data_IF_452924170190
#
_entry.id   IF_452924170190
#
_cell.length_a   1.000
_cell.length_b   1.000
_cell.length_c   1.000
_cell.angle_alpha   90.00
_cell.angle_beta   90.00
_cell.angle_gamma   90.00
#
_symmetry.space_group_name_H-M   'P 1'
#
loop_
_entity.id
_entity.type
_entity.pdbx_description
1 polymer ?
#
# COMPACT_ATOMS: atom_id res chain seq x y z
N UNK A 1 -11.35 40.78 45.59
CA UNK A 1 -12.25 41.53 44.52
C UNK A 1 -12.57 40.42 43.32
N UNK A 2 -13.66 40.48 42.99
CA UNK A 2 -14.28 40.04 41.93
C UNK A 2 -14.08 38.74 40.96
N UNK A 3 -14.36 37.37 41.99
CA UNK A 3 -14.74 36.42 40.17
C UNK A 3 -15.97 36.76 39.85
N UNK A 4 -15.62 36.38 38.59
CA UNK A 4 -17.11 36.06 37.37
C UNK A 4 -16.82 34.65 36.52
N UNK A 5 -17.67 33.91 37.70
CA UNK A 5 -18.25 32.44 36.61
C UNK A 5 -18.85 32.74 35.39
N UNK A 6 -19.29 31.97 34.14
CA UNK A 6 -20.14 32.32 33.61
C UNK A 6 -20.55 30.60 33.16
N UNK A 7 -21.76 29.94 33.70
CA UNK A 7 -22.06 28.83 33.41
C UNK A 7 -22.54 27.99 31.74
N UNK A 8 -22.35 27.10 31.61
CA UNK A 8 -22.93 25.53 30.28
C UNK A 8 -24.46 26.07 30.59
N UNK A 9 -25.13 25.55 29.07
CA UNK A 9 -26.13 25.19 29.21
C UNK A 9 -26.49 23.92 29.03
N UNK A 10 -26.96 23.09 30.08
CA UNK A 10 -27.35 21.64 30.03
C UNK A 10 -28.94 21.47 29.28
N UNK A 11 -29.56 21.20 28.15
CA UNK A 11 -30.64 21.10 27.67
C UNK A 11 -30.54 19.27 27.15
N UNK A 12 -31.61 18.63 27.50
CA UNK A 12 -32.19 17.30 26.99
C UNK A 12 -33.57 17.13 26.09
N UNK A 13 -33.40 16.27 25.37
CA UNK A 13 -34.17 15.70 25.22
C UNK A 13 -35.35 16.89 24.57
N UNK A 14 -35.47 16.57 22.53
CA UNK A 14 -36.75 16.13 22.00
C UNK A 14 -36.13 15.14 21.04
N UNK A 15 -37.36 14.30 20.38
CA UNK A 15 -37.45 13.34 19.48
C UNK A 15 -38.10 13.75 18.40
N UNK A 16 -37.64 13.04 17.35
CA UNK A 16 -38.11 13.35 15.65
C UNK A 16 -38.77 13.89 14.88
N UNK A 17 -38.24 14.30 13.61
CA UNK A 17 -38.65 13.98 12.13
C UNK A 17 -39.49 15.53 11.40
N UNK A 18 -38.26 15.78 10.39
CA UNK A 18 -38.87 16.36 9.05
C UNK A 18 -39.17 17.92 8.53
N UNK A 19 -38.58 18.20 7.63
CA UNK A 19 -38.96 18.75 7.34
C UNK A 19 -38.94 20.86 7.71
N UNK A 20 -38.00 21.66 7.22
CA UNK A 20 -38.34 22.82 6.40
C UNK A 20 -36.69 23.33 6.06
N UNK A 21 -36.84 23.03 4.92
CA UNK A 21 -35.18 24.52 3.92
C UNK A 21 -36.70 25.15 3.76
N UNK A 22 -36.11 26.29 4.06
CA UNK A 22 -36.40 28.03 3.86
C UNK A 22 -35.56 28.91 3.44
N UNK A 23 -35.24 29.42 2.47
CA UNK A 23 -34.18 30.74 2.11
C UNK A 23 -34.34 31.43 2.79
N UNK A 24 -32.58 31.93 3.50
CA UNK A 24 -32.64 33.79 3.47
C UNK A 24 -31.02 33.73 2.87
N UNK A 25 -30.97 34.35 1.96
CA UNK A 25 -30.02 35.68 1.39
C UNK A 25 -29.89 36.88 1.45
N UNK A 26 -29.48 37.07 2.09
CA UNK A 26 -29.53 38.95 2.48
C UNK A 26 -28.23 39.44 2.10
N UNK A 27 -27.48 40.21 1.03
CA UNK A 27 -27.18 41.09 0.89
C UNK A 27 -25.76 41.53 1.50
N UNK A 28 -25.02 41.42 1.14
CA UNK A 28 -23.73 42.56 0.92
C UNK A 28 -22.86 43.44 -0.04
N UNK A 29 -23.30 44.26 -0.71
CA UNK A 29 -22.98 44.95 -1.93
C UNK A 29 -21.57 45.46 -2.19
N UNK A 30 -20.60 45.78 -2.65
CA UNK A 30 -19.55 46.96 -3.41
C UNK A 30 -18.33 46.02 -3.00
N UNK A 31 -17.75 46.31 -3.98
CA UNK A 31 -17.12 47.15 -5.39
C UNK A 31 -16.82 46.39 -6.63
N UNK A 32 -17.29 47.38 -7.84
CA UNK A 32 -16.48 46.92 -8.86
C UNK A 32 -15.80 48.23 -9.72
N UNK A 33 -14.66 48.19 -10.58
CA UNK A 33 -14.99 48.05 -11.52
C UNK A 33 -13.79 46.97 -12.30
N UNK A 34 -14.24 46.19 -13.70
CA UNK A 34 -13.34 46.46 -14.83
C UNK A 34 -13.85 44.98 -15.65
N UNK A 35 -14.53 44.42 -16.82
CA UNK A 35 -15.00 45.27 -17.89
C UNK A 35 -15.66 44.80 -19.22
N UNK A 36 -16.23 44.94 -20.08
CA UNK A 36 -16.95 44.63 -20.93
C UNK A 36 -17.56 43.80 -21.16
N UNK A 37 -18.44 44.45 -21.96
CA UNK A 37 -19.96 44.18 -22.70
C UNK A 37 -20.32 42.78 -23.57
N UNK A 38 -21.30 42.09 -23.96
CA UNK A 38 -21.73 41.90 -25.29
C UNK A 38 -23.71 42.35 -25.06
N UNK A 39 -24.00 42.89 -25.49
CA UNK A 39 -25.84 43.31 -25.60
C UNK A 39 -26.38 42.16 -25.72
N UNK A 40 -27.74 42.44 -25.95
CA UNK A 40 -29.21 41.28 -26.56
C UNK A 40 -30.66 41.45 -25.70
N UNK A 41 -30.97 42.67 -26.21
CA UNK A 41 -32.17 43.08 -25.72
C UNK A 41 -34.09 42.39 -25.79
N UNK A 42 -34.45 41.99 -24.78
CA UNK A 42 -35.79 40.89 -25.38
C UNK A 42 -36.71 42.27 -24.70
N UNK A 43 -37.82 42.27 -26.21
CA UNK A 43 -38.83 42.70 -25.44
C UNK A 43 -40.32 42.01 -25.24
N UNK A 44 -41.59 42.31 -24.30
CA UNK A 44 -42.30 41.76 -24.20
C UNK A 44 -43.31 42.02 -24.79
N UNK A 45 -44.49 41.97 -25.59
CA UNK A 45 -45.37 42.30 -25.65
C UNK A 45 -46.39 41.29 -25.47
N UNK A 46 -47.83 41.66 -24.79
CA UNK A 46 -49.09 40.34 -24.58
C UNK A 46 -50.13 40.48 -24.49
N UNK A 47 -50.75 39.29 -25.04
CA UNK A 47 -52.06 39.10 -25.22
C UNK A 47 -51.82 37.23 -24.80
N UNK A 48 -53.28 37.39 -24.14
CA UNK A 48 -54.58 37.24 -24.52
C UNK A 48 -55.30 36.13 -24.53
N UNK A 49 -55.75 35.14 -24.34
CA UNK A 49 -56.53 34.07 -24.80
C UNK A 49 -56.18 32.41 -23.95
N UNK A 50 -57.36 32.00 -22.93
CA UNK A 50 -57.47 30.86 -22.75
C UNK A 50 -56.59 29.23 -22.92
N UNK A 51 -56.10 29.18 -21.74
CA UNK A 51 -55.73 27.77 -21.58
C UNK A 51 -56.65 26.46 -21.61
N UNK A 52 -57.08 25.62 -22.51
CA UNK A 52 -57.50 24.51 -22.18
C UNK A 52 -56.20 23.86 -21.76
N UNK A 53 -56.98 23.34 -20.34
CA UNK A 53 -56.49 21.54 -19.48
C UNK A 53 -55.93 20.51 -20.49
N UNK A 54 -54.47 20.75 -21.13
CA UNK A 54 -54.32 18.92 -21.62
C UNK A 54 -53.19 19.00 -20.77
N UNK A 55 -53.21 17.63 -20.05
CA UNK A 55 -52.95 16.74 -19.33
C UNK A 55 -51.54 16.18 -20.23
N UNK A 56 -50.65 16.70 -20.46
CA UNK A 56 -49.73 15.88 -21.60
C UNK A 56 -48.59 15.46 -20.22
N UNK A 57 -48.40 14.73 -20.10
CA UNK A 57 -47.47 13.73 -18.85
C UNK A 57 -45.90 13.80 -20.04
N UNK A 58 -45.42 14.95 -20.42
CA UNK A 58 -43.74 14.85 -20.82
C UNK A 58 -43.39 14.46 -19.78
N UNK A 59 -42.56 13.22 -20.11
CA UNK A 59 -41.09 12.85 -18.85
C UNK A 59 -40.10 13.82 -19.66
N UNK A 60 -39.52 14.66 -18.77
CA UNK A 60 -38.29 15.32 -18.86
C UNK A 60 -37.56 14.10 -18.84
N UNK A 61 -36.93 13.30 -20.18
CA UNK A 61 -35.56 13.12 -19.49
C UNK A 61 -34.43 13.63 -19.08
N UNK A 62 -33.63 13.51 -18.12
CA UNK A 62 -32.31 14.49 -18.58
C UNK A 62 -31.41 13.60 -18.77
N UNK A 63 -30.60 13.60 -19.73
CA UNK A 63 -29.70 12.92 -20.19
C UNK A 63 -28.94 12.43 -19.69
N UNK A 64 -28.88 11.44 -19.70
CA UNK A 64 -27.97 10.30 -18.55
C UNK A 64 -26.32 10.25 -19.22
N UNK A 65 -26.15 11.41 -18.33
CA UNK A 65 -24.23 11.23 -18.25
C UNK A 65 -23.70 10.45 -18.22
N UNK A 66 -23.00 9.76 -19.07
CA UNK A 66 -22.54 7.95 -19.20
C UNK A 66 -21.51 8.54 -17.98
N UNK A 67 -22.08 7.44 -16.78
CA UNK A 67 -21.26 7.46 -16.33
C UNK A 67 -20.05 6.29 -16.69
N UNK A 68 -19.42 6.81 -17.52
CA UNK A 68 -17.85 6.01 -17.80
C UNK A 68 -16.33 6.85 -17.20
N UNK A 69 -16.92 6.85 -15.79
CA UNK A 69 -16.03 6.69 -15.07
C UNK A 69 -15.67 5.16 -14.61
N UNK A 70 -14.69 3.93 -15.23
CA UNK A 70 -14.43 2.64 -15.14
C UNK A 70 -14.16 2.47 -13.44
N UNK A 71 -15.01 1.94 -12.91
CA UNK A 71 -14.45 1.00 -11.53
C UNK A 71 -13.24 0.70 -11.74
N UNK A 72 -12.17 1.06 -11.08
CA UNK A 72 -10.76 0.70 -10.91
C UNK A 72 -10.71 -1.51 -10.59
N UNK A 73 -11.17 -1.84 -10.95
CA UNK A 73 -12.25 -3.55 -11.32
C UNK A 73 -10.87 -4.74 -10.77
N UNK A 74 -9.21 -4.11 -11.31
CA UNK A 74 -8.44 -4.71 -11.05
C UNK A 74 -7.81 -5.42 -10.13
N UNK A 75 -7.94 -4.47 -9.00
CA UNK A 75 -7.20 -4.49 -7.67
C UNK A 75 -8.11 -5.76 -6.45
N UNK A 76 -9.54 -6.10 -7.21
CA UNK A 76 -10.29 -6.80 -6.39
C UNK A 76 -9.78 -7.93 -6.73
N UNK A 77 -8.96 -8.62 -7.57
CA UNK A 77 -7.61 -10.23 -7.41
C UNK A 77 -6.99 -10.38 -6.12
N UNK A 78 -6.58 -9.41 -5.75
CA UNK A 78 -5.42 -9.09 -5.20
C UNK A 78 -5.57 -9.25 -3.32
N UNK A 79 -6.27 -8.87 -3.10
CA UNK A 79 -6.88 -8.39 -1.65
C UNK A 79 -7.71 -9.45 -1.38
N UNK A 80 -7.43 -10.49 -0.32
CA UNK A 80 -8.10 -11.85 0.01
C UNK A 80 -9.21 -10.92 0.89
N UNK A 81 -10.41 -11.71 -0.11
CA UNK A 81 -11.71 -11.21 0.46
C UNK A 81 -11.75 -10.97 2.43
N UNK A 82 -12.07 -10.04 3.39
CA UNK A 82 -12.46 -10.13 4.30
C UNK A 82 -13.52 -9.22 4.80
N UNK A 83 -14.51 -9.32 5.61
CA UNK A 83 -15.34 -8.08 5.94
C UNK A 83 -14.70 -6.72 6.37
N UNK A 84 -15.96 -6.01 6.54
CA UNK A 84 -15.51 -4.27 6.74
C UNK A 84 -14.99 -4.88 8.09
N UNK A 85 -13.99 -3.64 8.45
CA UNK A 85 -13.40 -3.11 10.19
C UNK A 85 -14.96 -2.47 10.78
N UNK A 86 -15.24 -3.48 11.78
CA UNK A 86 -16.52 -2.74 12.26
C UNK A 86 -16.26 -2.01 13.16
N UNK A 87 -16.85 -0.86 14.22
CA UNK A 87 -16.31 -0.26 15.12
C UNK A 87 -15.53 -1.25 16.54
N UNK A 88 -16.12 -2.14 16.77
CA UNK A 88 -15.48 -2.93 17.78
C UNK A 88 -13.85 -3.03 17.52
N UNK A 89 -13.32 -3.40 16.32
CA UNK A 89 -12.41 -3.57 15.77
C UNK A 89 -11.31 -2.67 15.74
N UNK A 90 -11.95 -1.28 15.35
CA UNK A 90 -11.88 0.01 15.53
C UNK A 90 -11.05 0.46 16.81
N UNK A 91 -12.17 0.40 18.11
CA UNK A 91 -12.16 0.21 19.17
C UNK A 91 -11.02 -0.40 19.73
N UNK A 92 -10.88 -1.74 19.70
CA UNK A 92 -9.87 -2.33 20.04
C UNK A 92 -8.43 -2.54 19.96
N UNK A 93 -8.39 -1.80 18.34
CA UNK A 93 -6.87 -1.77 17.74
C UNK A 93 -6.45 0.16 18.57
N UNK A 94 -7.41 1.21 18.68
CA UNK A 94 -7.33 2.04 19.07
C UNK A 94 -6.81 2.32 20.97
N UNK A 95 -7.12 0.95 21.68
CA UNK A 95 -7.14 0.78 22.64
C UNK A 95 -5.90 0.14 22.98
N UNK A 96 -4.78 -0.55 21.72
CA UNK A 96 -3.95 -1.34 22.25
C UNK A 96 -2.83 -0.14 21.64
N UNK A 97 -2.94 0.64 20.89
CA UNK A 97 -1.71 1.62 20.38
C UNK A 97 -2.35 2.96 21.76
N UNK A 98 -3.31 3.16 22.50
CA UNK A 98 -3.24 4.22 23.08
C UNK A 98 -2.40 3.43 24.91
N UNK A 99 -2.55 2.72 24.84
CA UNK A 99 -1.77 1.66 26.08
C UNK A 99 -0.20 1.79 25.85
N UNK A 100 0.17 1.80 24.89
CA UNK A 100 1.54 1.89 24.53
C UNK A 100 1.67 2.96 24.13
N UNK A 101 3.83 3.06 25.14
CA UNK A 101 4.36 4.41 24.78
C UNK A 101 6.02 4.23 23.68
N UNK A 102 6.12 2.42 23.55
CA UNK A 102 7.02 2.21 22.51
C UNK A 102 6.45 1.11 21.87
N UNK A 103 5.53 1.43 21.14
CA UNK A 103 5.46 0.48 20.27
C UNK A 103 5.99 0.27 18.60
N UNK A 104 6.29 -1.28 18.75
CA UNK A 104 7.19 -1.73 17.50
C UNK A 104 5.81 -2.53 16.33
N UNK A 105 5.89 -2.05 15.11
CA UNK A 105 5.14 -2.67 14.22
C UNK A 105 5.82 -3.23 13.30
N UNK A 106 5.29 -4.73 13.01
CA UNK A 106 6.24 -5.37 11.75
C UNK A 106 5.01 -5.13 10.95
N UNK A 107 5.10 -4.49 9.46
CA UNK A 107 4.38 -4.88 7.79
C UNK A 107 5.00 -6.28 7.53
N UNK A 108 4.05 -6.98 6.83
CA UNK A 108 4.39 -7.85 5.52
C UNK A 108 3.68 -7.31 4.05
N UNK A 109 3.67 -8.49 3.26
CA UNK A 109 3.42 -8.73 1.91
C UNK A 109 2.14 -7.91 2.21
N UNK A 110 0.54 -8.53 2.61
CA UNK A 110 -0.47 -8.16 2.87
C UNK A 110 -0.59 -6.60 2.86
N UNK A 111 0.40 -5.53 3.71
CA UNK A 111 0.19 -4.37 3.35
C UNK A 111 0.30 -3.79 2.27
N UNK A 112 0.81 -4.14 1.11
CA UNK A 112 1.08 -3.72 0.00
C UNK A 112 0.58 -4.52 -1.54
N UNK A 113 -0.91 -5.41 -0.92
CA UNK A 113 -1.89 -5.81 -1.45
C UNK A 113 -2.95 -4.35 -2.39
N UNK A 114 -3.20 -3.55 -1.49
CA UNK A 114 -3.89 -2.84 -1.64
C UNK A 114 -3.03 -1.71 -3.05
N UNK A 115 -1.83 -2.05 -3.08
CA UNK A 115 -0.88 -1.19 -3.87
C UNK A 115 -0.41 -1.78 -5.01
N UNK A 116 -1.18 -3.01 -5.33
CA UNK A 116 -1.20 -3.75 -6.79
C UNK A 116 -0.18 -4.69 -6.81
N UNK A 117 1.20 -5.09 -5.32
CA UNK A 117 1.83 -6.15 -5.26
C UNK A 117 1.37 -7.00 -4.72
N UNK A 118 1.40 -8.17 -5.41
CA UNK A 118 0.71 -9.62 -4.46
C UNK A 118 1.36 -9.53 -3.06
N UNK A 119 0.88 -10.53 -2.62
CA UNK A 119 1.39 -10.74 -1.52
C UNK A 119 1.77 -12.75 -1.79
N UNK A 120 1.99 -13.31 -0.76
CA UNK A 120 2.81 -15.10 -1.06
C UNK A 120 1.68 -16.08 -1.20
N UNK A 121 1.49 -15.56 -0.06
CA UNK A 121 0.30 -17.37 0.38
C UNK A 121 -1.22 -16.83 0.26
N UNK A 122 -1.92 -15.65 0.20
CA UNK A 122 -2.99 -15.48 0.04
C UNK A 122 -3.55 -16.38 -0.78
N UNK A 123 -4.93 -16.95 -1.14
CA UNK A 123 -5.85 -17.34 -1.89
C UNK A 123 -5.22 -17.42 -3.63
N UNK A 124 -5.26 -15.85 -3.76
CA UNK A 124 -4.60 -15.51 -5.20
C UNK A 124 -2.81 -14.77 -4.84
N UNK A 125 -2.30 -15.63 -3.97
CA UNK A 125 -1.05 -15.04 -3.78
C UNK A 125 0.03 -15.90 -4.57
N UNK A 126 1.32 -15.69 -4.39
CA UNK A 126 2.10 -16.25 -5.34
C UNK A 126 2.13 -18.13 -5.25
N UNK A 127 2.41 -18.63 -4.28
CA UNK A 127 2.21 -19.38 -4.05
C UNK A 127 1.35 -20.69 -4.61
N UNK A 128 -0.08 -19.93 -4.47
CA UNK A 128 -1.06 -20.86 -5.23
C UNK A 128 -0.99 -21.37 -6.74
N UNK A 129 -0.45 -20.44 -7.43
CA UNK A 129 0.20 -21.36 -9.07
C UNK A 129 1.18 -22.00 -9.40
N UNK A 130 1.45 -22.88 -8.06
CA UNK A 130 2.85 -24.11 -7.78
C UNK A 130 4.24 -23.46 -7.70
N UNK A 131 4.40 -21.51 -7.13
CA UNK A 131 5.52 -21.42 -7.50
C UNK A 131 6.61 -21.43 -6.64
N UNK A 132 7.42 -21.67 -6.93
CA UNK A 132 8.82 -21.97 -5.60
C UNK A 132 9.37 -20.50 -5.99
N UNK A 133 10.38 -20.08 -5.00
CA UNK A 133 10.78 -19.09 -4.73
C UNK A 133 12.22 -19.57 -5.03
N UNK A 134 12.87 -18.72 -5.82
CA UNK A 134 14.80 -18.94 -5.91
C UNK A 134 15.19 -18.75 -4.40
N UNK A 135 15.93 -20.08 -4.23
CA UNK A 135 16.84 -20.09 -3.22
C UNK A 135 18.44 -19.04 -3.64
N UNK A 136 19.11 -18.93 -2.28
CA UNK A 136 20.55 -18.51 -2.59
C UNK A 136 21.32 -19.27 -2.63
N UNK A 137 21.15 -20.47 -2.05
CA UNK A 137 22.50 -21.40 -3.03
C UNK A 137 22.15 -21.82 -4.88
N UNK A 138 20.90 -21.64 -5.16
CA UNK A 138 20.20 -22.38 -6.51
C UNK A 138 20.93 -20.90 -7.23
N UNK A 139 20.63 -19.48 -6.43
CA UNK A 139 20.91 -18.16 -7.68
C UNK A 139 23.03 -18.44 -7.96
N UNK A 140 23.37 -18.30 -6.70
CA UNK A 140 25.22 -18.48 -6.46
C UNK A 140 25.71 -19.52 -7.14
N UNK A 141 25.00 -20.21 -7.38
CA UNK A 141 25.47 -21.88 -8.45
C UNK A 141 25.54 -21.92 -9.36
N UNK A 142 24.64 -21.04 -10.06
CA UNK A 142 23.78 -21.53 -11.60
C UNK A 142 23.43 -20.24 -12.74
N UNK A 143 24.84 -20.10 -13.02
CA UNK A 143 24.66 -18.90 -14.16
C UNK A 143 23.18 -18.92 -14.83
N UNK A 144 22.45 -20.19 -14.99
CA UNK A 144 21.16 -20.49 -15.68
C UNK A 144 20.52 -19.82 -14.57
N UNK A 145 20.42 -20.11 -13.76
CA UNK A 145 19.52 -19.68 -12.90
C UNK A 145 19.11 -17.78 -12.14
N UNK A 146 20.85 -17.65 -12.24
CA UNK A 146 20.80 -15.87 -12.29
C UNK A 146 20.04 -15.34 -13.36
N UNK A 147 20.96 -15.61 -14.98
CA UNK A 147 19.52 -15.59 -15.61
C UNK A 147 18.51 -15.61 -15.93
N UNK A 148 17.80 -16.37 -15.37
CA UNK A 148 16.23 -16.65 -15.16
C UNK A 148 16.05 -15.66 -14.32
N UNK A 149 16.53 -15.37 -13.04
CA UNK A 149 16.15 -14.30 -12.06
C UNK A 149 16.37 -12.89 -12.76
N UNK A 150 17.40 -12.43 -13.29
CA UNK A 150 17.60 -11.39 -13.52
C UNK A 150 17.15 -10.90 -14.84
N UNK A 151 16.49 -11.89 -15.78
CA UNK A 151 16.02 -10.94 -17.06
C UNK A 151 14.01 -11.33 -16.36
N UNK A 152 13.65 -12.06 -15.63
CA UNK A 152 12.31 -11.64 -14.78
C UNK A 152 12.48 -10.66 -14.16
N UNK A 153 12.98 -10.39 -13.60
CA UNK A 153 13.49 -8.96 -12.50
C UNK A 153 13.24 -7.60 -13.31
N UNK A 154 14.40 -7.44 -14.57
CA UNK A 154 14.37 -6.38 -15.36
C UNK A 154 12.93 -6.54 -16.05
N UNK A 155 11.65 -7.37 -16.72
CA UNK A 155 10.63 -7.28 -17.32
C UNK A 155 9.60 -6.84 -16.30
N UNK A 156 9.40 -6.89 -14.80
CA UNK A 156 8.84 -6.83 -13.82
C UNK A 156 9.08 -5.40 -13.29
N UNK A 157 10.69 -4.93 -13.55
CA UNK A 157 11.31 -3.85 -12.58
C UNK A 157 9.80 -2.58 -12.83
N UNK A 158 9.73 -2.28 -14.16
CA UNK A 158 9.04 -1.01 -14.58
C UNK A 158 7.56 -1.08 -13.71
N UNK A 159 6.82 -2.13 -14.25
CA UNK A 159 5.54 -2.23 -13.20
C UNK A 159 5.78 -2.43 -11.63
N UNK A 160 6.70 -2.38 -10.97
CA UNK A 160 7.33 -2.90 -9.62
C UNK A 160 7.03 -1.28 -9.01
N UNK A 161 8.38 -1.02 -10.11
CA UNK A 161 8.42 0.72 -9.20
C UNK A 161 7.49 1.86 -9.65
N UNK A 162 6.48 1.49 -10.32
CA UNK A 162 4.74 2.11 -10.58
C UNK A 162 3.99 2.05 -9.46
N UNK A 163 4.15 1.17 -8.33
CA UNK A 163 3.10 1.00 -7.46
C UNK A 163 3.35 2.26 -6.55
N UNK A 164 2.14 2.81 -5.82
CA UNK A 164 2.14 3.77 -5.05
C UNK A 164 1.41 2.88 -3.57
N UNK A 165 2.32 3.91 -2.42
CA UNK A 165 1.91 3.77 -1.15
C UNK A 165 0.37 3.50 -1.07
N UNK A 166 -0.22 2.20 -0.06
CA UNK A 166 -1.70 2.53 0.09
C UNK A 166 -2.12 2.98 1.04
N UNK A 167 -3.13 3.47 1.33
CA UNK A 167 -3.67 3.91 2.41
C UNK A 167 -3.35 4.05 3.78
N UNK A 168 -2.79 2.74 3.97
CA UNK A 168 -2.00 2.13 5.29
C UNK A 168 -0.90 2.30 5.35
N UNK A 169 -0.21 2.83 4.25
CA UNK A 169 1.26 3.14 4.37
C UNK A 169 1.01 4.51 4.76
N UNK A 170 0.17 5.07 3.94
CA UNK A 170 0.32 6.50 4.41
C UNK A 170 -0.30 6.63 5.77
N UNK A 171 -1.34 5.91 6.37
CA UNK A 171 -2.07 6.20 7.52
C UNK A 171 -0.50 6.16 8.88
N UNK A 172 0.57 4.62 8.43
CA UNK A 172 1.41 4.12 9.70
C UNK A 172 2.48 6.01 9.35
N UNK A 173 2.86 6.41 8.50
CA UNK A 173 3.15 7.23 8.16
C UNK A 173 2.99 8.46 9.30
N UNK A 174 1.92 8.58 8.83
CA UNK A 174 1.53 9.71 10.32
C UNK A 174 1.22 9.52 11.48
N UNK A 175 0.81 8.25 11.54
CA UNK A 175 1.16 7.92 13.28
C UNK A 175 2.36 7.74 13.66
N UNK A 176 3.22 7.46 12.78
CA UNK A 176 5.23 7.35 13.36
C UNK A 176 5.31 9.08 13.59
N UNK A 177 5.51 9.71 12.70
CA UNK A 177 5.22 11.00 12.52
C UNK A 177 4.58 11.71 13.57
N UNK A 178 3.72 11.32 14.15
CA UNK A 178 3.05 11.53 15.53
C UNK A 178 3.34 11.44 16.57
N UNK A 179 4.56 10.27 16.72
CA UNK A 179 5.38 9.80 17.81
C UNK A 179 4.64 8.13 18.39
N UNK A 180 3.36 8.12 17.83
CA UNK A 180 2.80 6.67 17.95
C UNK A 180 3.54 5.39 17.86
N UNK A 181 4.75 5.31 17.09
CA UNK A 181 5.18 4.09 16.24
C UNK A 181 6.74 4.50 16.62
N UNK A 182 7.45 3.66 17.38
CA UNK A 182 8.52 4.05 18.17
C UNK A 182 9.31 2.96 17.46
N UNK A 183 9.33 2.34 16.14
CA UNK A 183 10.41 1.76 15.35
C UNK A 183 9.19 0.93 14.80
N UNK A 184 9.71 0.83 13.31
CA UNK A 184 8.98 0.10 12.10
C UNK A 184 9.70 -0.83 11.63
N UNK A 185 9.45 -2.09 11.48
CA UNK A 185 10.34 -3.41 11.10
C UNK A 185 9.36 -3.74 9.75
N UNK A 186 9.94 -3.92 8.45
CA UNK A 186 9.34 -4.41 7.34
C UNK A 186 10.07 -5.84 6.42
N UNK A 187 9.14 -6.70 6.34
CA UNK A 187 9.50 -7.72 5.55
C UNK A 187 9.30 -7.48 4.08
N UNK A 188 8.67 -6.55 4.26
CA UNK A 188 8.75 -6.28 2.44
C UNK A 188 9.41 -5.69 1.45
N UNK A 189 9.99 -5.53 0.27
CA UNK A 189 11.32 -5.10 -0.46
C UNK A 189 11.16 -4.29 -1.32
N UNK A 190 9.61 -3.73 -1.22
CA UNK A 190 9.29 -2.89 -2.17
C UNK A 190 9.21 -1.41 -2.01
N UNK A 191 9.70 -0.73 -0.97
CA UNK A 191 9.99 0.92 -0.52
C UNK A 191 8.71 1.68 -0.38
N UNK A 192 7.48 0.88 -0.02
CA UNK A 192 5.99 1.64 -0.07
C UNK A 192 6.04 2.77 0.94
N UNK A 193 6.91 2.16 2.38
CA UNK A 193 6.97 2.92 3.46
C UNK A 193 7.61 3.99 3.07
N UNK A 194 8.68 3.81 3.12
CA UNK A 194 9.67 4.94 2.42
C UNK A 194 9.19 6.09 1.57
N UNK A 195 8.46 5.77 0.64
CA UNK A 195 7.83 6.67 -0.38
C UNK A 195 6.08 6.88 0.61
N UNK A 196 5.87 6.29 1.34
CA UNK A 196 4.78 7.16 2.27
C UNK A 196 5.56 8.06 3.31
N UNK A 197 7.03 8.17 3.63
CA UNK A 197 7.82 8.91 4.58
C UNK A 197 7.91 8.34 6.02
N UNK A 198 7.43 6.72 5.83
CA UNK A 198 8.07 6.12 6.91
C UNK A 198 9.57 5.92 6.96
N UNK A 199 9.96 5.28 7.25
CA UNK A 199 11.67 4.72 7.37
C UNK A 199 12.14 3.74 8.17
N UNK A 200 11.39 2.12 7.80
CA UNK A 200 11.53 1.48 8.57
C UNK A 200 13.18 0.52 8.50
N UNK A 201 13.24 -0.57 9.36
CA UNK A 201 14.27 -1.17 8.97
C UNK A 201 13.38 -2.15 8.14
N UNK A 202 14.09 -2.51 6.75
CA UNK A 202 13.98 -3.54 5.74
C UNK A 202 14.38 -5.25 6.39
N UNK A 203 13.99 -5.58 6.70
CA UNK A 203 14.52 -6.85 7.62
C UNK A 203 15.17 -7.32 6.52
N UNK A 204 14.04 -7.95 5.20
CA UNK A 204 14.45 -8.53 4.21
C UNK A 204 15.15 -7.89 2.94
N UNK A 205 15.45 -6.93 3.44
CA UNK A 205 16.82 -5.89 2.28
C UNK A 205 15.54 -5.07 1.72
N UNK A 206 15.91 -5.01 0.07
CA UNK A 206 15.18 -4.28 -0.80
C UNK A 206 15.58 -4.64 -2.36
N UNK A 207 14.86 -4.30 -3.24
CA UNK A 207 15.23 -4.45 -4.66
C UNK A 207 15.48 -3.63 -5.29
N UNK A 208 15.60 -1.98 -4.72
CA UNK A 208 16.46 -1.12 -5.01
C UNK A 208 17.67 -0.99 -4.98
N UNK A 209 18.23 -1.69 -4.45
CA UNK A 209 19.82 -1.93 -4.67
C UNK A 209 19.72 -3.02 -4.73
N UNK A 210 21.38 -3.24 -5.79
CA UNK A 210 21.81 -4.50 -6.33
C UNK A 210 23.47 -4.18 -5.40
N UNK A 211 23.98 -5.48 -5.14
CA UNK A 211 25.04 -5.86 -4.12
C UNK A 211 25.98 -7.23 -4.78
N UNK A 212 26.94 -6.94 -4.51
CA UNK A 212 27.90 -7.75 -5.10
C UNK A 212 28.16 -8.87 -4.05
N UNK A 213 28.03 -9.84 -4.22
CA UNK A 213 28.12 -11.39 -3.29
C UNK A 213 28.95 -11.49 -2.86
N UNK A 214 30.80 -11.16 -3.26
CA UNK A 214 32.49 -10.85 -2.60
C UNK A 214 32.54 -9.80 -2.23
N UNK A 215 32.61 -8.76 -2.50
CA UNK A 215 32.91 -7.83 -1.99
C UNK A 215 32.05 -6.64 -1.40
N UNK A 216 32.30 -4.84 -0.77
CA UNK A 216 30.84 -4.05 -0.31
C UNK A 216 30.89 -3.56 -1.43
N UNK A 217 30.97 -3.85 -2.80
CA UNK A 217 30.24 -3.00 -3.94
C UNK A 217 28.55 -3.29 -3.78
N UNK A 218 28.21 -1.80 -3.96
CA UNK A 218 26.76 -1.61 -4.08
C UNK A 218 26.07 -0.34 -5.13
N UNK A 219 25.30 -0.86 -5.95
CA UNK A 219 24.57 0.20 -6.82
C UNK A 219 22.95 0.51 -6.51
N UNK A 220 22.77 1.34 -6.96
CA UNK A 220 20.97 1.47 -7.07
C UNK A 220 20.58 0.50 -8.60
N UNK A 221 19.31 -0.08 -8.57
CA UNK A 221 18.92 -0.81 -9.06
C UNK A 221 18.82 0.13 -10.69
N UNK A 222 18.33 0.94 -10.78
CA UNK A 222 17.95 1.89 -11.97
C UNK A 222 19.29 1.67 -12.33
N UNK A 223 20.50 1.99 -12.17
CA UNK A 223 21.95 1.63 -12.98
C UNK A 223 22.07 0.46 -13.10
N UNK A 224 21.98 -0.36 -12.44
CA UNK A 224 21.80 -2.13 -12.91
C UNK A 224 21.17 -2.31 -14.05
N UNK A 225 19.90 -1.73 -13.72
CA UNK A 225 18.39 -1.66 -14.88
C UNK A 225 19.33 -1.26 -15.82
N UNK A 226 19.76 0.01 -16.06
CA UNK A 226 20.49 0.53 -17.54
C UNK A 226 21.24 -0.46 -18.23
N UNK A 227 22.18 -1.00 -17.02
CA UNK A 227 23.47 -1.69 -18.29
C UNK A 227 22.58 -3.27 -18.41
N UNK A 228 21.82 -4.00 -17.56
CA UNK A 228 20.92 -4.99 -17.86
C UNK A 228 20.80 -4.99 -19.27
N UNK A 229 20.15 -3.36 -19.35
CA UNK A 229 19.10 -2.69 -21.09
C UNK A 229 19.88 -2.87 -22.18
N UNK A 230 21.70 -1.86 -21.80
CA UNK A 230 22.37 -1.76 -22.91
C UNK A 230 23.54 -2.87 -23.24
N UNK A 231 23.42 -4.18 -22.28
CA UNK A 231 24.23 -5.36 -22.98
C UNK A 231 23.54 -6.62 -23.78
N UNK A 232 21.82 -6.15 -23.20
CA UNK A 232 20.61 -6.94 -24.19
C UNK A 232 19.63 -6.18 -24.74
N UNK A 233 20.09 -5.21 -25.69
CA UNK A 233 19.37 -4.14 -26.41
C UNK A 233 18.13 -4.97 -27.57
N UNK A 234 18.02 -6.07 -28.41
CA UNK A 234 17.27 -6.89 -28.53
C UNK A 234 15.89 -7.02 -27.90
N UNK A 235 16.47 -7.56 -26.69
CA UNK A 235 15.49 -8.41 -25.49
C UNK A 235 15.09 -7.65 -24.76
N UNK A 236 15.47 -6.29 -24.51
CA UNK A 236 15.10 -5.12 -23.73
C UNK A 236 13.78 -4.27 -24.34
N UNK A 237 13.90 -4.09 -25.72
CA UNK A 237 13.71 -3.85 -26.86
C UNK A 237 12.04 -4.68 -26.82
N UNK A 238 12.50 -5.80 -27.08
CA UNK A 238 11.43 -6.56 -27.28
C UNK A 238 9.87 -6.67 -26.15
N UNK A 239 10.84 -6.50 -24.90
CA UNK A 239 10.12 -6.50 -23.47
C UNK A 239 9.54 -5.09 -23.12
N UNK A 240 9.76 -4.06 -23.43
CA UNK A 240 9.60 -2.95 -23.37
C UNK A 240 7.97 -3.04 -24.60
N UNK A 241 8.35 -3.32 -25.65
CA UNK A 241 7.04 -3.36 -26.41
C UNK A 241 5.94 -3.51 -26.10
N UNK A 242 6.15 -4.80 -25.33
CA UNK A 242 5.19 -6.01 -24.52
C UNK A 242 4.13 -4.95 -23.59
N UNK A 243 4.77 -4.33 -22.83
CA UNK A 243 4.04 -3.46 -22.08
C UNK A 243 3.38 -2.13 -22.14
N UNK A 244 3.55 -2.13 -23.47
CA UNK A 244 2.57 -0.47 -24.07
C UNK A 244 1.55 -1.36 -24.43
N UNK A 245 1.21 -2.83 -25.25
CA UNK A 245 0.21 -2.93 -26.03
C UNK A 245 -0.63 -3.58 -24.88
N UNK A 246 -0.69 -3.71 -23.20
CA UNK A 246 -1.09 -4.24 -22.77
C UNK A 246 -2.65 -3.56 -22.04
N UNK A 247 -3.35 -2.73 -22.79
CA UNK A 247 -4.68 -2.58 -22.96
C UNK A 247 -5.84 -3.80 -22.40
N UNK A 248 -5.05 -5.34 -23.04
CA UNK A 248 -6.03 -6.43 -22.69
C UNK A 248 -4.60 -7.48 -22.12
N UNK A 249 -5.88 -7.72 -20.88
CA UNK A 249 -5.67 -9.02 -20.03
C UNK A 249 -4.85 -10.15 -21.07
N UNK A 250 -4.84 -10.61 -22.04
CA UNK A 250 -4.55 -11.14 -23.12
C UNK A 250 -2.89 -11.69 -23.10
N UNK A 251 -1.46 -10.71 -22.61
CA UNK A 251 -0.38 -10.51 -22.50
C UNK A 251 0.19 -11.54 -21.60
N UNK A 252 0.34 -12.97 -22.68
CA UNK A 252 1.98 -13.89 -22.13
C UNK A 252 1.53 -14.34 -20.38
N UNK A 253 0.84 -14.36 -19.98
CA UNK A 253 0.70 -15.14 -18.46
C UNK A 253 1.82 -14.14 -17.62
N UNK A 254 2.11 -13.19 -17.50
CA UNK A 254 2.35 -11.85 -17.15
C UNK A 254 2.23 -11.99 -15.68
N UNK A 255 1.81 -12.67 -14.88
CA UNK A 255 1.37 -12.62 -13.44
C UNK A 255 3.01 -11.62 -12.50
N UNK A 256 2.91 -10.24 -12.06
CA UNK A 256 3.64 -9.59 -11.16
C UNK A 256 3.87 -10.86 -9.69
N UNK A 257 4.71 -10.76 -9.40
CA UNK A 257 5.22 -11.22 -7.78
C UNK A 257 5.52 -10.51 -6.79
N UNK A 258 5.54 -10.55 -5.79
CA UNK A 258 5.66 -9.70 -4.59
C UNK A 258 7.04 -9.13 -4.31
N UNK A 259 8.55 -9.09 -5.14
CA UNK A 259 9.82 -9.00 -4.98
C UNK A 259 9.72 -8.41 -6.61
N UNK A 260 8.48 -8.08 -7.52
CA UNK A 260 9.09 -7.80 -9.02
C UNK A 260 8.99 -9.07 -10.01
N UNK A 261 9.46 -10.09 -9.58
CA UNK A 261 9.58 -11.09 -10.21
C UNK A 261 8.47 -10.99 -11.52
N UNK A 262 8.42 -11.25 -13.02
CA UNK A 262 7.27 -11.49 -13.67
C UNK A 262 7.89 -13.22 -14.10
N UNK A 263 6.73 -14.22 -14.76
CA UNK A 263 7.00 -15.13 -15.44
C UNK A 263 7.65 -15.11 -17.23
N UNK A 264 8.48 -15.43 -17.35
CA UNK A 264 9.07 -15.04 -19.17
C UNK A 264 9.17 -16.98 -19.80
N UNK A 265 9.10 -17.01 -21.02
CA UNK A 265 9.56 -18.46 -21.41
C UNK A 265 11.21 -18.34 -22.06
N UNK A 266 11.56 -19.71 -21.04
CA UNK A 266 13.08 -20.08 -21.64
C UNK A 266 13.71 -19.71 -22.61
N UNK A 267 13.33 -19.83 -23.41
CA UNK A 267 13.76 -19.35 -25.18
C UNK A 267 14.02 -18.01 -24.88
N UNK A 268 13.93 -17.41 -23.89
CA UNK A 268 13.96 -15.31 -24.34
C UNK A 268 15.11 -15.16 -23.22
N UNK A 269 15.80 -15.66 -22.18
CA UNK A 269 16.93 -15.81 -22.02
C UNK A 269 17.99 -16.84 -21.12
N UNK A 270 17.49 -18.14 -21.55
CA UNK A 270 18.55 -18.80 -21.81
C UNK A 270 19.89 -18.88 -21.88
N UNK A 271 19.71 -18.45 -23.59
CA UNK A 271 20.73 -17.69 -24.57
C UNK A 271 20.55 -16.39 -24.73
N UNK A 272 22.28 -15.86 -24.99
CA UNK A 272 22.53 -14.76 -25.10
C UNK A 272 22.18 -13.76 -24.09
N UNK A 273 21.81 -13.69 -22.99
CA UNK A 273 21.21 -13.12 -22.06
C UNK A 273 22.55 -12.81 -21.06
N UNK A 274 22.87 -11.44 -21.08
CA UNK A 274 24.28 -11.33 -20.50
C UNK A 274 23.67 -10.26 -19.13
N UNK A 275 24.83 -10.66 -18.01
CA UNK A 275 24.30 -10.07 -17.14
C UNK A 275 25.80 -9.16 -16.78
N UNK A 276 25.37 -7.67 -16.15
CA UNK A 276 26.66 -7.12 -15.47
C UNK A 276 28.01 -8.35 -14.55
N UNK A 277 28.84 -7.89 -14.54
CA UNK A 277 29.05 -8.36 -13.53
C UNK A 277 29.91 -7.54 -12.20
N UNK A 278 30.13 -7.62 -11.34
CA UNK A 278 30.64 -6.28 -10.37
C UNK A 278 32.43 -5.78 -11.16
N UNK A 279 31.84 -4.53 -11.02
CA UNK A 279 33.10 -3.04 -11.30
C UNK A 279 34.18 -3.52 -10.58
N UNK A 280 34.42 -3.59 -9.20
CA UNK A 280 35.21 -4.06 -8.69
C UNK A 280 36.23 -5.29 -8.96
N UNK A 281 35.47 -6.32 -8.60
CA UNK A 281 35.73 -7.54 -8.24
C UNK A 281 35.67 -9.07 -9.12
N UNK A 282 34.66 -8.25 -10.12
CA UNK A 282 34.38 -9.43 -11.07
C UNK A 282 33.31 -10.67 -10.49
N UNK A 283 32.71 -10.54 -9.39
CA UNK A 283 31.64 -11.05 -8.85
C UNK A 283 30.46 -11.32 -8.68
N UNK A 284 29.91 -11.75 -8.52
CA UNK A 284 28.21 -12.09 -8.52
C UNK A 284 27.99 -10.92 -8.58
N UNK A 285 26.52 -10.05 -8.75
CA UNK A 285 25.59 -8.82 -8.43
C UNK A 285 24.34 -10.03 -8.02
N UNK A 286 23.74 -9.33 -6.95
CA UNK A 286 22.46 -10.01 -6.39
C UNK A 286 21.92 -9.11 -5.99
N UNK A 287 20.11 -8.50 -6.25
CA UNK A 287 19.11 -7.48 -5.36
C UNK A 287 19.74 -7.70 -3.51
N UNK A 288 20.38 -6.84 -3.03
CA UNK A 288 20.13 -6.57 -1.54
C UNK A 288 18.54 -7.25 -0.87
N UNK A 289 18.46 -8.44 -1.67
CA UNK A 289 17.06 -9.27 -0.79
C UNK A 289 17.35 -10.29 -0.62
N UNK A 290 17.42 -10.52 0.86
CA UNK A 290 17.34 -12.27 1.60
C UNK A 290 16.60 -13.09 1.40
N UNK A 291 17.24 -14.19 0.36
CA UNK A 291 16.75 -14.52 -0.73
C UNK A 291 16.13 -16.28 0.57
N UNK A 292 15.36 -17.12 -0.07
CA UNK A 292 14.67 -18.45 0.49
C UNK A 292 16.17 -19.05 0.46
N UNK A 293 16.83 -19.40 1.85
CA UNK A 293 17.64 -20.20 2.43
C UNK A 293 19.15 -19.90 2.90
N UNK A 294 19.17 -17.73 2.70
CA UNK A 294 19.80 -16.95 2.55
C UNK A 294 19.46 -16.41 4.42
N UNK A 295 20.45 -15.82 5.12
CA UNK A 295 20.07 -15.18 6.22
C UNK A 295 20.26 -13.79 6.16
N UNK A 296 19.32 -13.29 7.92
CA UNK A 296 19.12 -12.08 7.48
C UNK A 296 20.30 -11.34 7.73
N UNK A 297 21.03 -10.36 7.41
CA UNK A 297 22.33 -9.97 7.94
C UNK A 297 22.60 -9.63 9.27
N UNK A 298 23.30 -10.11 10.05
CA UNK A 298 23.44 -9.73 11.53
C UNK A 298 22.91 -8.52 12.24
N UNK A 299 23.98 -7.67 11.82
CA UNK A 299 23.06 -6.11 12.62
C UNK A 299 22.16 -5.82 12.38
N UNK A 300 21.32 -6.16 11.18
CA UNK A 300 20.02 -6.11 10.99
C UNK A 300 18.97 -7.01 11.54
N UNK A 301 19.71 -7.83 11.99
CA UNK A 301 18.53 -9.10 12.62
C UNK A 301 18.69 -8.86 13.99
N UNK A 302 20.05 -8.48 14.77
CA UNK A 302 20.02 -8.14 16.00
C UNK A 302 19.40 -6.83 16.19
N UNK A 303 19.75 -5.80 15.32
CA UNK A 303 18.61 -4.65 15.59
C UNK A 303 17.00 -5.08 15.74
N UNK A 304 16.65 -5.56 14.58
CA UNK A 304 15.30 -5.97 14.81
C UNK A 304 14.72 -6.63 16.27
N UNK A 305 15.44 -7.35 16.40
CA UNK A 305 15.68 -8.27 17.83
C UNK A 305 15.32 -7.67 19.05
N UNK A 306 16.23 -6.94 19.25
CA UNK A 306 16.40 -5.73 20.18
C UNK A 306 15.07 -4.82 20.37
N UNK A 307 14.56 -4.54 18.82
CA UNK A 307 13.61 -3.65 19.05
C UNK A 307 12.57 -4.35 20.06
N UNK A 308 12.20 -5.65 19.24
CA UNK A 308 11.33 -6.23 20.13
C UNK A 308 10.86 -6.54 21.11
N UNK A 309 12.21 -6.86 21.34
CA UNK A 309 12.29 -7.36 23.08
C UNK A 309 12.29 -6.04 23.87
N UNK A 310 12.75 -4.90 23.58
CA UNK A 310 12.72 -3.76 24.12
C UNK A 310 11.40 -3.40 24.24
N UNK A 311 10.38 -3.55 23.57
CA UNK A 311 8.95 -2.97 23.47
C UNK A 311 8.25 -2.97 24.31
N UNK A 312 7.27 -2.11 24.70
CA UNK A 312 5.85 -2.74 25.54
C UNK A 312 4.32 -2.94 24.97
N UNK A 313 4.82 -3.15 23.45
CA UNK A 313 3.70 -3.77 22.83
C UNK A 313 3.89 -3.82 21.46
N UNK A 314 3.76 -5.07 20.66
CA UNK A 314 4.41 -5.39 19.11
C UNK A 314 3.04 -5.36 18.64
N UNK A 315 2.86 -4.55 17.17
CA UNK A 315 1.84 -5.02 16.39
C UNK A 315 2.45 -5.84 15.36
N UNK A 316 1.97 -6.72 14.50
CA UNK A 316 1.40 -7.46 13.12
C UNK A 316 0.46 -6.96 12.12
N UNK A 317 0.87 -6.58 10.77
CA UNK A 317 0.25 -5.63 9.71
C UNK A 317 0.48 -6.41 8.23
N UNK A 318 -0.42 -7.09 8.03
CA UNK A 318 -0.20 -8.23 6.78
C UNK A 318 0.34 -8.83 6.63
N UNK A 319 0.96 -9.41 8.09
CA UNK A 319 1.72 -11.04 7.62
C UNK A 319 1.44 -12.11 8.13
N UNK A 320 1.29 -13.37 7.55
CA UNK A 320 0.90 -14.72 8.13
C UNK A 320 2.02 -14.87 9.21
N UNK A 321 2.95 -14.39 8.93
CA UNK A 321 4.46 -14.98 9.75
C UNK A 321 4.60 -16.14 9.89
N UNK A 322 4.43 -16.97 8.65
CA UNK A 322 5.05 -18.27 8.16
C UNK A 322 6.69 -18.26 8.22
N UNK A 323 7.25 -17.36 7.60
CA UNK A 323 8.88 -17.25 8.03
C UNK A 323 9.21 -17.01 9.55
N UNK A 324 10.26 -17.60 9.49
CA UNK A 324 10.84 -17.91 10.99
C UNK A 324 11.52 -16.25 11.10
N UNK A 325 11.61 -15.81 10.26
CA UNK A 325 12.55 -14.05 10.60
C UNK A 325 11.39 -13.32 11.08
N UNK A 326 10.10 -13.08 10.74
CA UNK A 326 9.77 -11.99 11.72
C UNK A 326 8.97 -12.78 12.73
N UNK A 327 8.36 -14.39 12.56
CA UNK A 327 8.05 -15.32 13.45
C UNK A 327 8.40 -14.95 15.18
N UNK A 328 10.10 -15.13 14.76
CA UNK A 328 10.70 -14.81 15.92
C UNK A 328 10.75 -13.31 17.12
N UNK A 329 10.31 -12.45 16.11
CA UNK A 329 10.32 -11.28 16.68
C UNK A 329 8.96 -10.86 17.40
N UNK A 330 8.05 -11.40 17.08
CA UNK A 330 6.62 -11.75 17.84
C UNK A 330 6.39 -12.18 19.01
N UNK A 331 7.22 -13.20 19.09
CA UNK A 331 7.54 -14.22 20.10
C UNK A 331 8.47 -13.91 21.03
N UNK A 332 9.87 -13.23 20.98
CA UNK A 332 10.36 -12.87 21.46
C UNK A 332 10.23 -11.34 22.52
N UNK A 333 9.39 -10.35 22.14
CA UNK A 333 8.17 -9.49 22.40
C UNK A 333 7.53 -9.97 23.49
N UNK A 334 6.51 -11.05 23.19
CA UNK A 334 5.89 -11.40 23.79
C UNK A 334 6.63 -12.48 24.93
N UNK A 335 7.30 -13.03 24.64
CA UNK A 335 8.24 -13.20 26.33
C UNK A 335 8.87 -12.32 26.59
N UNK A 336 9.26 -11.14 26.69
CA UNK A 336 9.52 -10.14 26.99
C UNK A 336 8.07 -9.19 28.09
N UNK A 337 7.46 -9.73 27.67
CA UNK A 337 6.12 -9.17 28.66
C UNK A 337 5.16 -8.47 27.79
N UNK A 338 5.54 -8.17 26.56
CA UNK A 338 5.06 -6.94 24.87
C UNK A 338 3.87 -6.88 25.34
N UNK A 339 2.52 -6.64 25.43
CA UNK A 339 1.20 -6.57 24.86
C UNK A 339 1.50 -7.27 22.92
N UNK A 340 0.64 -8.10 22.40
CA UNK A 340 0.66 -8.34 21.31
C UNK A 340 -0.29 -8.39 20.73
N UNK A 341 -0.81 -7.53 18.80
CA UNK A 341 -1.83 -8.13 18.24
C UNK A 341 -1.40 -8.31 17.01
N UNK A 342 -1.84 -8.76 15.99
CA UNK A 342 -2.20 -8.61 14.69
C UNK A 342 -3.67 -8.09 13.94
N UNK A 343 -3.28 -7.18 12.82
CA UNK A 343 -4.20 -7.87 12.16
C UNK A 343 -3.82 -7.94 10.43
N UNK A 344 -4.47 -8.88 10.08
CA UNK A 344 -4.22 -9.80 8.99
C UNK A 344 -5.34 -10.51 8.29
N UNK A 345 -5.51 -10.43 7.50
CA UNK A 345 -6.51 -11.54 6.56
C UNK A 345 -6.36 -13.05 6.35
N UNK A 346 -6.76 -13.71 6.90
CA UNK A 346 -6.59 -15.14 7.11
C UNK A 346 -5.78 -15.47 8.46
N UNK A 347 -5.29 -17.31 8.31
CA UNK A 347 -4.52 -17.61 9.25
C UNK A 347 -2.93 -17.38 9.36
N UNK A 348 -2.87 -16.80 10.83
CA UNK A 348 -0.97 -16.69 11.10
C UNK A 348 -0.67 -17.33 11.74
N UNK A 349 0.56 -17.44 11.73
CA UNK A 349 1.61 -18.78 13.11
C UNK A 349 1.39 -18.51 13.79
N UNK A 350 0.89 -17.18 14.54
CA UNK A 350 0.97 -16.93 15.76
C UNK A 350 -0.35 -16.89 16.30
N UNK A 351 -1.58 -17.11 15.87
CA UNK A 351 -2.93 -16.74 16.18
C UNK A 351 -2.94 -17.66 17.95
N UNK A 352 -2.38 -18.71 18.08
CA UNK A 352 -2.34 -19.36 19.41
C UNK A 352 -1.99 -18.12 20.35
N UNK A 353 -0.89 -17.46 19.77
CA UNK A 353 0.18 -16.89 21.08
C UNK A 353 -0.42 -15.42 20.79
N UNK A 354 -1.34 -14.36 20.15
CA UNK A 354 -1.90 -13.77 20.76
C UNK A 354 -3.18 -13.04 20.64
N UNK A 355 -3.25 -11.94 22.10
CA UNK A 355 -4.46 -12.19 22.59
C UNK A 355 -5.41 -10.88 21.51
N UNK A 356 -5.03 -10.10 20.72
CA UNK A 356 -6.09 -9.88 19.70
C UNK A 356 -5.39 -10.14 18.60
N UNK A 357 -6.41 -10.48 17.81
CA UNK A 357 -6.00 -10.85 16.15
C UNK A 357 -7.56 -9.89 15.65
N UNK A 358 -7.34 -9.03 14.64
CA UNK A 358 -8.34 -8.48 14.03
C UNK A 358 -8.39 -8.64 12.39
N UNK A 359 -9.45 -9.71 11.63
CA UNK A 359 -9.04 -10.02 10.52
C UNK A 359 -9.96 -9.04 9.87
N UNK A 360 -9.11 -7.99 9.09
CA UNK A 360 -9.73 -6.89 8.25
C UNK A 360 -8.53 -6.28 7.11
N UNK A 361 -9.31 -5.59 6.48
CA UNK A 361 -7.97 -5.01 5.38
C UNK A 361 -7.32 -3.71 6.39
N UNK A 362 -5.84 -4.29 6.03
CA UNK A 362 -5.19 -2.60 6.99
C UNK A 362 -4.94 -1.72 6.36
N UNK A 363 -5.48 -1.50 5.17
CA UNK A 363 -6.00 -0.28 4.45
C UNK A 363 -7.27 0.37 4.79
N UNK A 364 -8.19 -0.26 5.18
CA UNK A 364 -9.33 0.03 5.77
C UNK A 364 -9.04 0.22 7.17
N UNK A 365 -8.68 -0.50 8.02
CA UNK A 365 -9.22 0.13 9.81
C UNK A 365 -7.80 1.20 10.16
N UNK A 366 -6.80 1.21 9.18
CA UNK A 366 -5.64 2.18 9.83
C UNK A 366 -5.95 3.20 9.75
N UNK A 367 -6.89 4.39 8.10
CA UNK A 367 -6.92 5.68 7.92
C UNK A 367 -7.95 5.79 9.21
N UNK A 368 -8.64 5.10 9.65
CA UNK A 368 -10.34 5.08 10.51
C UNK A 368 -9.77 5.36 12.07
N UNK A 369 -8.68 4.79 12.46
CA UNK A 369 -7.81 5.14 13.88
C UNK A 369 -6.94 7.02 13.72
N UNK A 370 -6.80 7.33 12.61
CA UNK A 370 -6.95 8.91 12.76
C UNK A 370 -7.37 9.67 12.95
N UNK A 371 -8.37 9.37 13.39
CA UNK A 371 -10.03 10.20 13.77
C UNK A 371 -10.45 9.80 15.04
N UNK A 372 -10.08 8.84 15.72
CA UNK A 372 -10.13 8.13 17.05
C UNK A 372 -9.19 8.74 18.15
N UNK A 373 -9.69 9.55 19.41
CA UNK A 373 -9.15 9.74 20.81
C UNK A 373 -8.12 10.42 20.35
N UNK A 374 -6.63 9.73 20.88
CA UNK A 374 -5.27 10.20 21.02
C UNK A 374 -4.68 10.13 20.07
N UNK A 375 -5.08 9.39 19.12
CA UNK A 375 -4.44 9.19 17.90
C UNK A 375 -5.28 10.21 16.86
N UNK A 376 -6.27 10.65 16.61
CA UNK A 376 -6.73 11.98 15.95
C UNK A 376 -5.55 13.06 16.00
N UNK A 377 -4.97 12.71 14.25
CA UNK A 377 -3.99 13.08 13.17
C UNK A 377 -4.60 14.34 12.87
N UNK A 378 -5.15 15.98 12.26
CA UNK A 378 -5.50 17.11 11.74
C UNK A 378 -5.03 16.20 10.26
N UNK A 379 -6.07 16.34 9.26
CA UNK A 379 -5.85 16.15 7.93
C UNK A 379 -4.84 17.02 7.64
N UNK A 380 -3.80 16.54 7.08
CA UNK A 380 -2.67 17.28 6.35
C UNK A 380 -2.63 17.93 4.80
#
# INVERSE_FOLDING_TARGET
MSMLFYCRPSISSFKNKRDLLGLELAAYQSSNPMGKWFSGVKKFIPFGGYVKLVQTTARISFPKISSDIKDPLSHKKMVPYSDPPSMEDVDSLYEFFDRSTKLVVLTGAGMSTESGIPDYRSPNGAYSTGFKPITHQEFLRSIKAQRRYWARSYAGWRRFTAAQPSTGHIALSSLEKAGHISFMITQNVDRLHHRAGSNPLELHGTVYTVACTNCDFTLPRDLFQDQVKAHNPKWAEAIESLDYDSRSDQSFGMKQRPDGDIEIDEKFWEEDFFIPDCQRCQGILKPDVVFFGDNVPKARADAAMEAAKGCDAFLVLGSSLMTMSAFRLIKAAREAGAATAIVNIGATRADDLVPLKINVRVGEILPRLLNVGSLSIPAL
#
